data_IF_530366211869
#
_entry.id   IF_530366211869
#
_cell.length_a   1.000
_cell.length_b   1.000
_cell.length_c   1.000
_cell.angle_alpha   90.00
_cell.angle_beta   90.00
_cell.angle_gamma   90.00
#
_symmetry.space_group_name_H-M   'P 1'
#
loop_
_entity.id
_entity.type
_entity.pdbx_description
1 polymer ?
#
# COMPACT_ATOMS: atom_id res chain seq x y z
N UNK A 1 16.30 -83.98 4.33
CA UNK A 1 15.99 -83.05 5.63
C UNK A 1 16.95 -81.86 5.26
N UNK A 2 16.30 -80.50 4.51
CA UNK A 2 17.27 -79.75 3.97
C UNK A 2 16.39 -78.38 4.49
N UNK A 3 17.45 -77.58 5.14
CA UNK A 3 16.91 -76.05 6.24
C UNK A 3 16.13 -75.26 5.11
N UNK A 4 15.25 -75.06 5.61
CA UNK A 4 14.46 -73.96 5.28
C UNK A 4 14.15 -72.83 6.38
N UNK A 5 15.44 -71.76 6.71
CA UNK A 5 15.45 -70.38 7.30
C UNK A 5 16.36 -69.54 6.78
N UNK A 6 16.43 -68.25 7.12
CA UNK A 6 15.51 -67.27 7.30
C UNK A 6 15.40 -65.84 5.83
N UNK A 7 14.13 -66.07 5.52
CA UNK A 7 13.45 -64.62 4.83
C UNK A 7 12.56 -64.17 5.69
N UNK A 8 12.75 -64.17 6.65
CA UNK A 8 11.76 -63.42 7.32
C UNK A 8 11.95 -61.95 8.13
N UNK A 9 12.86 -61.55 7.87
CA UNK A 9 14.00 -60.12 8.81
C UNK A 9 14.48 -58.86 8.32
N UNK A 10 14.07 -58.62 6.86
CA UNK A 10 14.42 -57.62 6.14
C UNK A 10 12.85 -56.83 5.39
N UNK A 11 11.71 -57.70 6.29
CA UNK A 11 10.55 -56.68 5.70
C UNK A 11 10.35 -55.45 7.11
N UNK A 12 11.14 -55.52 8.12
CA UNK A 12 10.97 -54.40 9.07
C UNK A 12 11.16 -52.89 9.38
N UNK A 13 12.41 -52.39 8.10
CA UNK A 13 12.92 -51.81 8.27
C UNK A 13 12.06 -50.01 7.35
N UNK A 14 11.02 -50.25 6.56
CA UNK A 14 10.54 -49.50 5.72
C UNK A 14 9.81 -48.78 6.16
N UNK A 15 9.24 -48.85 7.28
CA UNK A 15 8.12 -47.87 7.71
C UNK A 15 8.61 -46.80 9.09
N UNK A 16 9.47 -46.21 8.80
CA UNK A 16 9.75 -44.91 9.42
C UNK A 16 10.26 -43.86 8.94
N UNK A 17 9.93 -43.32 7.70
CA UNK A 17 10.34 -42.15 7.15
C UNK A 17 9.33 -41.46 6.59
N UNK A 18 8.46 -41.73 7.53
CA UNK A 18 7.24 -40.17 7.35
C UNK A 18 7.92 -39.54 8.41
N UNK A 19 8.58 -38.66 8.26
CA UNK A 19 8.73 -37.38 8.79
C UNK A 19 7.86 -36.33 9.23
N UNK A 20 6.61 -36.19 9.29
CA UNK A 20 5.33 -35.55 9.75
C UNK A 20 5.93 -34.23 9.96
N UNK A 21 6.14 -32.80 8.82
CA UNK A 21 6.82 -31.78 8.90
C UNK A 21 6.02 -31.53 9.55
N UNK A 22 6.33 -31.22 11.37
CA UNK A 22 6.36 -30.61 12.54
C UNK A 22 7.03 -29.55 12.44
N UNK A 23 6.32 -28.53 13.04
CA UNK A 23 6.77 -27.15 13.03
C UNK A 23 5.99 -25.92 12.31
N UNK A 24 4.90 -26.32 11.18
CA UNK A 24 4.15 -25.04 10.51
C UNK A 24 2.88 -24.71 11.71
N UNK A 25 3.29 -23.63 12.59
CA UNK A 25 2.91 -23.06 13.37
C UNK A 25 0.72 -22.97 12.93
N UNK A 26 -0.26 -23.33 13.48
CA UNK A 26 -1.61 -23.75 12.93
C UNK A 26 -2.06 -22.25 12.74
N UNK A 27 -2.98 -21.22 11.81
CA UNK A 27 -3.84 -20.36 12.38
C UNK A 27 -4.35 -20.37 13.96
N UNK A 28 -4.36 -18.63 14.27
CA UNK A 28 -5.30 -19.16 15.65
C UNK A 28 -6.27 -19.01 15.35
N UNK A 29 -6.67 -19.85 17.03
CA UNK A 29 -8.15 -20.24 16.79
C UNK A 29 -9.27 -19.17 16.94
N UNK A 30 -10.41 -19.19 16.49
CA UNK A 30 -11.53 -17.60 16.65
C UNK A 30 -11.77 -17.43 17.53
N UNK A 31 -10.98 -17.01 18.60
CA UNK A 31 -11.99 -16.44 20.04
C UNK A 31 -13.30 -15.59 20.23
N UNK A 32 -13.88 -16.22 21.33
CA UNK A 32 -14.81 -15.50 21.54
C UNK A 32 -15.10 -14.28 22.13
N UNK A 33 -15.90 -13.27 22.09
CA UNK A 33 -15.49 -12.04 22.76
C UNK A 33 -16.82 -11.72 22.89
N UNK A 34 -16.84 -10.60 24.02
CA UNK A 34 -18.46 -10.06 23.71
C UNK A 34 -18.45 -8.76 22.56
N UNK A 35 -19.37 -8.63 21.37
CA UNK A 35 -19.56 -8.06 20.22
C UNK A 35 -20.28 -6.54 21.02
N UNK A 36 -19.35 -5.56 20.59
CA UNK A 36 -19.55 -4.21 21.32
C UNK A 36 -19.95 -3.13 20.55
N UNK A 37 -19.84 -3.34 19.34
CA UNK A 37 -19.97 -2.60 17.98
C UNK A 37 -21.34 -3.04 17.26
N UNK A 38 -21.96 -2.74 16.97
CA UNK A 38 -23.13 -3.38 16.09
C UNK A 38 -23.00 -2.92 14.81
N UNK A 39 -23.02 -4.22 14.59
CA UNK A 39 -23.06 -4.11 12.65
C UNK A 39 -24.07 -4.82 11.67
N UNK A 40 -24.06 -4.04 10.84
CA UNK A 40 -25.57 -4.42 10.28
C UNK A 40 -24.65 -4.56 8.90
N UNK A 41 -25.13 -5.76 8.10
CA UNK A 41 -25.09 -6.26 6.15
C UNK A 41 -25.95 -5.28 5.36
N UNK A 42 -25.79 -4.59 4.82
CA UNK A 42 -26.40 -3.59 3.91
C UNK A 42 -27.03 -4.24 2.86
N UNK A 43 -26.11 -5.00 2.19
CA UNK A 43 -26.45 -5.76 1.07
C UNK A 43 -25.64 -6.56 0.20
N UNK A 44 -25.67 -7.85 -0.58
CA UNK A 44 -24.39 -8.40 -0.88
C UNK A 44 -24.88 -9.29 -2.19
N UNK A 45 -24.00 -8.88 -3.11
CA UNK A 45 -23.93 -9.23 -4.66
C UNK A 45 -22.52 -10.37 -5.21
N UNK A 46 -22.79 -10.39 -6.24
CA UNK A 46 -21.59 -11.30 -6.92
C UNK A 46 -21.44 -10.54 -8.29
N UNK A 47 -19.80 -10.53 -8.34
CA UNK A 47 -18.98 -10.15 -9.83
C UNK A 47 -18.69 -11.40 -10.65
N UNK A 48 -18.47 -11.46 -11.64
CA UNK A 48 -18.33 -12.50 -12.10
C UNK A 48 -18.47 -13.83 -12.52
N UNK A 49 -19.86 -13.98 -12.06
CA UNK A 49 -20.74 -15.43 -12.32
C UNK A 49 -20.03 -16.27 -11.37
N UNK A 50 -20.31 -15.99 -10.17
CA UNK A 50 -20.05 -17.37 -8.93
C UNK A 50 -19.32 -18.43 -9.14
N UNK A 51 -18.72 -19.57 -9.85
CA UNK A 51 -17.99 -20.07 -10.32
C UNK A 51 -16.83 -19.54 -9.93
N UNK A 52 -15.98 -20.85 -8.76
CA UNK A 52 -14.49 -20.73 -8.28
C UNK A 52 -13.63 -20.14 -9.12
N UNK A 53 -13.04 -18.86 -9.14
CA UNK A 53 -12.09 -18.06 -9.41
C UNK A 53 -10.75 -18.98 -9.75
N UNK A 54 -10.41 -19.21 -9.86
CA UNK A 54 -8.66 -19.58 -9.95
C UNK A 54 -8.21 -18.90 -8.80
N UNK A 55 -7.43 -19.86 -7.76
CA UNK A 55 -6.42 -19.53 -6.74
C UNK A 55 -5.27 -18.38 -7.25
N UNK A 56 -5.17 -17.83 -8.56
CA UNK A 56 -4.05 -16.81 -8.74
C UNK A 56 -4.65 -15.58 -8.16
N UNK A 57 -3.35 -14.81 -7.35
CA UNK A 57 -3.43 -14.09 -6.43
C UNK A 57 -3.26 -12.85 -7.48
N UNK A 58 -4.70 -12.14 -7.77
CA UNK A 58 -4.70 -11.13 -8.84
C UNK A 58 -5.21 -9.62 -8.17
N UNK A 59 -4.22 -8.80 -8.90
CA UNK A 59 -5.06 -6.91 -8.41
C UNK A 59 -5.85 -6.60 -8.27
N UNK A 60 -7.27 -7.21 -8.68
CA UNK A 60 -8.35 -7.28 -8.67
C UNK A 60 -9.27 -7.48 -7.07
N UNK A 61 -9.34 -5.69 -7.31
CA UNK A 61 -10.11 -5.55 -5.47
C UNK A 61 -11.50 -4.06 -5.97
N UNK A 62 -11.53 -3.72 -5.16
CA UNK A 62 -12.73 -2.44 -5.03
C UNK A 62 -12.23 -1.33 -5.13
N UNK A 63 -13.10 -0.37 -6.15
CA UNK A 63 -12.58 1.40 -5.55
C UNK A 63 -14.08 1.62 -5.66
N UNK A 64 -14.09 2.96 -4.94
CA UNK A 64 -15.39 3.95 -4.63
C UNK A 64 -14.63 5.46 -5.55
N UNK A 65 -16.11 5.79 -5.74
CA UNK A 65 -16.09 6.97 -5.85
C UNK A 65 -17.43 8.03 -6.29
N UNK A 66 -17.05 8.85 -5.44
CA UNK A 66 -19.07 9.09 -5.50
C UNK A 66 -19.61 8.98 -5.35
N UNK A 67 -20.27 7.47 -4.16
CA UNK A 67 -20.88 7.31 -4.08
C UNK A 67 -21.35 5.15 -4.89
N UNK A 68 -20.44 5.53 -5.67
CA UNK A 68 -20.50 4.43 -6.27
C UNK A 68 -19.26 3.39 -6.20
N UNK A 69 -19.65 1.99 -6.17
CA UNK A 69 -18.41 1.01 -5.67
C UNK A 69 -18.24 0.49 -7.21
N UNK A 70 -17.29 -0.19 -7.38
CA UNK A 70 -16.64 -0.50 -8.48
C UNK A 70 -15.76 -1.95 -8.19
N UNK A 71 -16.38 -2.77 -8.99
CA UNK A 71 -15.31 -4.27 -9.18
C UNK A 71 -15.53 -5.02 -10.31
N UNK A 72 -14.25 -5.54 -10.23
CA UNK A 72 -13.74 -6.07 -11.97
C UNK A 72 -13.78 -7.64 -11.37
N UNK A 73 -14.00 -8.66 -12.73
CA UNK A 73 -13.75 -9.80 -12.52
C UNK A 73 -12.21 -10.39 -13.44
N UNK A 74 -11.76 -11.75 -13.42
CA UNK A 74 -10.83 -11.93 -13.88
C UNK A 74 -11.43 -12.50 -15.41
N UNK A 75 -12.79 -12.62 -15.54
CA UNK A 75 -13.53 -12.83 -17.18
C UNK A 75 -13.57 -11.89 -18.15
N UNK A 76 -13.25 -10.14 -17.27
CA UNK A 76 -13.46 -9.10 -17.80
C UNK A 76 -14.83 -8.45 -17.74
N UNK A 77 -15.80 -8.83 -16.54
CA UNK A 77 -16.66 -8.14 -16.31
C UNK A 77 -16.44 -6.78 -15.32
N UNK A 78 -16.51 -5.70 -15.21
CA UNK A 78 -16.96 -4.69 -14.45
C UNK A 78 -18.16 -4.76 -14.34
N UNK A 79 -18.57 -4.33 -12.71
CA UNK A 79 -20.15 -3.54 -12.13
C UNK A 79 -19.16 -2.44 -11.69
N UNK A 80 -20.54 -1.73 -11.64
CA UNK A 80 -20.90 -0.27 -10.34
C UNK A 80 -21.74 -0.57 -9.86
N UNK A 81 -21.62 -0.55 -8.41
CA UNK A 81 -22.90 -0.57 -7.81
C UNK A 81 -23.38 0.68 -6.88
N UNK A 82 -24.75 0.99 -6.42
CA UNK A 82 -24.52 1.49 -5.62
C UNK A 82 -24.39 1.47 -3.99
N UNK A 83 -22.91 2.32 -3.50
CA UNK A 83 -22.30 2.29 -2.31
C UNK A 83 -23.57 1.69 -1.05
N UNK A 84 -24.58 2.34 -0.90
CA UNK A 84 -26.03 2.25 -0.22
C UNK A 84 -26.15 1.21 -0.23
N UNK A 85 -27.12 1.03 -1.55
CA UNK A 85 -27.93 -0.09 -1.66
C UNK A 85 -27.38 -1.87 -2.43
N UNK A 86 -26.18 -1.89 -3.27
CA UNK A 86 -25.92 -2.52 -3.94
C UNK A 86 -26.48 -2.58 -5.13
N UNK A 87 -27.43 -1.69 -5.33
CA UNK A 87 -27.74 -1.68 -6.41
C UNK A 87 -27.43 -1.53 -8.24
N UNK A 88 -27.18 -2.49 -8.80
CA UNK A 88 -26.35 -2.27 -10.16
C UNK A 88 -27.14 -1.17 -11.00
N UNK A 89 -25.99 -0.20 -11.06
CA UNK A 89 -25.56 0.99 -12.13
C UNK A 89 -25.68 0.92 -14.06
N UNK A 90 -24.35 -0.10 -13.55
CA UNK A 90 -24.04 -0.89 -14.85
C UNK A 90 -23.54 -1.97 -14.74
N UNK A 91 -22.98 -3.19 -15.95
CA UNK A 91 -22.42 -3.98 -16.36
C UNK A 91 -21.87 -3.93 -17.47
N UNK A 92 -20.83 -3.86 -17.10
CA UNK A 92 -19.50 -4.03 -18.48
C UNK A 92 -18.43 -5.02 -19.13
N UNK A 93 -18.78 -5.90 -20.41
CA UNK A 93 -18.15 -6.93 -20.35
C UNK A 93 -17.13 -6.65 -21.40
N UNK A 94 -15.62 -6.77 -21.22
CA UNK A 94 -14.87 -6.08 -21.85
C UNK A 94 -14.19 -7.49 -22.91
N UNK A 95 -14.26 -8.77 -22.17
CA UNK A 95 -13.72 -9.90 -23.17
C UNK A 95 -12.20 -10.10 -22.93
N UNK A 96 -12.21 -9.35 -21.75
CA UNK A 96 -10.32 -9.40 -21.09
C UNK A 96 -10.19 -10.39 -20.14
N UNK A 97 -8.89 -10.74 -19.87
CA UNK A 97 -8.41 -11.37 -18.59
C UNK A 97 -8.44 -10.20 -17.92
N UNK A 98 -8.93 -9.83 -17.04
CA UNK A 98 -8.55 -8.55 -16.12
C UNK A 98 -7.86 -9.10 -14.88
N UNK A 99 -6.82 -8.87 -14.53
CA UNK A 99 -6.02 -8.65 -13.32
C UNK A 99 -5.42 -7.61 -12.61
N UNK A 100 -5.88 -6.78 -13.02
CA UNK A 100 -5.08 -5.11 -11.88
C UNK A 100 -6.74 -4.59 -11.86
N UNK A 101 -7.01 -3.52 -10.61
CA UNK A 101 -7.58 -2.88 -10.75
C UNK A 101 -9.04 -3.21 -10.11
N UNK A 102 -10.20 -2.60 -9.96
CA UNK A 102 -10.58 -1.38 -10.66
C UNK A 102 -9.78 -0.09 -9.86
N UNK A 103 -9.04 0.48 -10.19
CA UNK A 103 -9.13 2.13 -10.21
C UNK A 103 -9.93 3.01 -10.63
N UNK A 104 -10.30 3.77 -9.25
CA UNK A 104 -11.63 4.79 -9.76
C UNK A 104 -10.81 6.57 -9.10
N UNK A 105 -11.61 7.35 -9.55
CA UNK A 105 -11.01 8.79 -9.35
C UNK A 105 -11.41 9.21 -10.77
N UNK A 106 -12.11 10.62 -10.26
CA UNK A 106 -12.72 11.94 -11.62
C UNK A 106 -13.49 11.87 -11.71
N UNK A 107 -14.56 10.39 -11.61
CA UNK A 107 -15.47 10.23 -12.24
C UNK A 107 -14.68 9.09 -13.56
N UNK A 108 -14.15 8.56 -13.29
CA UNK A 108 -14.10 7.34 -14.25
C UNK A 108 -13.00 6.06 -13.52
N UNK A 109 -13.31 4.81 -14.10
CA UNK A 109 -12.70 3.84 -13.60
C UNK A 109 -11.69 3.22 -14.27
N UNK A 110 -10.59 2.97 -14.15
CA UNK A 110 -9.84 2.21 -14.95
C UNK A 110 -9.17 0.47 -14.22
N UNK A 111 -9.12 -0.11 -15.63
CA UNK A 111 -8.85 -1.56 -15.36
C UNK A 111 -7.89 -2.08 -16.27
N UNK A 112 -6.95 -2.62 -15.33
CA UNK A 112 -5.92 -3.18 -16.77
C UNK A 112 -5.90 -5.21 -16.52
N UNK A 113 -5.53 -5.72 -17.88
CA UNK A 113 -5.53 -7.02 -18.02
C UNK A 113 -3.95 -7.45 -17.62
N UNK A 114 -3.89 -9.18 -17.56
CA UNK A 114 -2.68 -9.92 -17.72
C UNK A 114 -1.68 -9.66 -19.48
N UNK A 115 -2.65 -8.96 -19.94
CA UNK A 115 -2.13 -9.05 -21.55
C UNK A 115 -1.81 -7.52 -21.66
N UNK A 116 -1.39 -6.81 -20.61
CA UNK A 116 -1.07 -5.47 -20.21
C UNK A 116 -2.15 -4.36 -21.38
N UNK A 117 -3.72 -4.81 -21.62
CA UNK A 117 -4.09 -4.12 -21.82
C UNK A 117 -5.27 -3.22 -21.00
N UNK A 118 -5.01 -1.38 -20.68
CA UNK A 118 -5.70 -1.01 -19.95
C UNK A 118 -6.87 -0.47 -20.87
N UNK A 119 -7.83 -0.18 -20.38
CA UNK A 119 -9.32 0.11 -20.22
C UNK A 119 -10.01 1.44 -19.43
N UNK A 120 -9.80 2.52 -19.95
CA UNK A 120 -10.48 3.36 -18.92
C UNK A 120 -12.43 3.42 -19.15
N UNK A 121 -13.21 3.49 -18.56
CA UNK A 121 -14.66 3.71 -18.56
C UNK A 121 -15.36 5.04 -18.01
N UNK A 122 -16.18 5.45 -18.38
CA UNK A 122 -16.81 6.75 -17.66
C UNK A 122 -17.43 5.94 -16.20
N UNK A 123 -17.27 6.82 -15.02
CA UNK A 123 -18.01 6.10 -14.02
C UNK A 123 -19.18 5.72 -13.84
N UNK A 124 -19.94 6.87 -14.10
CA UNK A 124 -21.56 6.42 -14.50
C UNK A 124 -22.32 5.85 -15.38
N UNK A 125 -21.78 5.80 -16.25
CA UNK A 125 -22.30 4.91 -17.44
C UNK A 125 -21.44 3.63 -18.23
N UNK A 126 -20.80 3.16 -17.55
CA UNK A 126 -19.73 2.15 -18.32
C UNK A 126 -19.26 2.30 -19.40
N UNK A 127 -19.39 3.35 -20.57
CA UNK A 127 -19.03 3.86 -21.72
C UNK A 127 -17.21 3.69 -22.04
N UNK A 128 -16.85 2.78 -22.73
CA UNK A 128 -15.33 3.26 -22.94
C UNK A 128 -14.79 4.64 -23.48
N UNK A 129 -14.28 5.10 -22.36
CA UNK A 129 -14.02 6.27 -22.68
C UNK A 129 -12.65 6.16 -23.54
N UNK A 130 -11.54 5.38 -23.32
CA UNK A 130 -9.96 4.65 -24.15
C UNK A 130 -9.77 3.90 -24.18
N UNK A 131 -8.79 2.95 -24.23
CA UNK A 131 -8.40 1.97 -23.95
C UNK A 131 -6.80 2.31 -24.83
N UNK A 132 -5.51 1.60 -24.33
CA UNK A 132 -4.31 1.22 -24.32
C UNK A 132 -3.79 0.02 -23.95
N UNK A 133 -2.36 0.13 -24.07
CA UNK A 133 -1.32 -1.32 -24.13
C UNK A 133 0.16 -0.99 -24.00
N UNK A 134 0.41 -1.32 -22.53
CA UNK A 134 1.79 -1.56 -22.22
C UNK A 134 2.13 -3.21 -22.54
N UNK A 135 3.29 -3.43 -22.79
CA UNK A 135 3.86 -4.91 -22.80
C UNK A 135 4.04 -5.73 -21.57
N UNK A 136 3.61 -5.71 -21.02
CA UNK A 136 3.42 -6.06 -19.89
C UNK A 136 2.59 -7.12 -18.94
N UNK A 137 2.46 -7.51 -18.20
CA UNK A 137 1.42 -7.46 -16.84
C UNK A 137 0.96 -6.87 -15.96
N UNK A 138 -0.37 -6.78 -16.04
CA UNK A 138 -0.77 -5.52 -14.78
C UNK A 138 -1.43 -6.51 -13.43
N UNK A 139 -0.78 -6.05 -12.56
CA UNK A 139 -1.25 -7.02 -10.69
C UNK A 139 -1.94 -5.86 -10.07
N UNK A 140 -1.63 -4.42 -9.97
CA UNK A 140 -2.35 -3.71 -9.31
C UNK A 140 -2.84 -2.63 -9.63
N UNK A 141 -3.87 -2.46 -8.70
CA UNK A 141 -5.29 -1.12 -9.44
C UNK A 141 -4.18 0.46 -9.58
N UNK A 142 -4.99 1.20 -10.69
CA UNK A 142 -4.36 2.10 -11.33
C UNK A 142 -4.48 3.49 -10.29
N UNK A 143 -3.29 4.00 -9.67
CA UNK A 143 -3.67 5.62 -9.64
C UNK A 143 -4.53 6.60 -10.66
N UNK A 144 -6.07 6.93 -9.90
CA UNK A 144 -6.32 7.48 -11.22
C UNK A 144 -6.26 9.15 -10.98
N UNK A 145 -6.35 10.48 -11.30
CA UNK A 145 -6.87 11.70 -11.21
C UNK A 145 -7.33 12.23 -12.16
N UNK A 146 -7.79 13.48 -12.41
CA UNK A 146 -8.27 14.46 -13.37
C UNK A 146 -7.28 14.66 -14.68
N UNK A 147 -6.07 14.70 -14.07
CA UNK A 147 -4.75 14.54 -15.44
C UNK A 147 -4.40 13.66 -15.87
N UNK A 148 -4.06 12.58 -14.81
CA UNK A 148 -2.98 11.81 -15.15
C UNK A 148 -3.85 10.22 -14.06
N UNK A 149 -3.44 8.87 -15.24
CA UNK A 149 -3.23 7.22 -14.95
C UNK A 149 -2.28 6.78 -14.65
N UNK A 150 -2.02 6.57 -13.56
CA UNK A 150 -0.86 5.90 -13.05
C UNK A 150 -0.70 4.60 -12.85
N UNK A 151 0.05 3.76 -13.54
CA UNK A 151 0.34 2.62 -13.35
C UNK A 151 0.88 1.44 -13.02
N UNK A 152 1.70 1.01 -12.92
CA UNK A 152 2.65 -0.65 -12.59
C UNK A 152 2.18 -1.44 -13.03
N UNK A 153 3.57 -1.71 -14.27
CA UNK A 153 3.39 -3.20 -14.42
C UNK A 153 4.47 -3.96 -14.21
N UNK A 154 4.46 -5.28 -14.61
CA UNK A 154 5.27 -6.67 -13.61
C UNK A 154 6.83 -6.52 -14.51
N UNK A 155 7.15 -5.81 -15.48
CA UNK A 155 8.22 -5.72 -15.53
C UNK A 155 8.95 -4.29 -14.75
N UNK A 156 8.41 -4.14 -13.87
CA UNK A 156 9.21 -3.04 -12.99
C UNK A 156 9.12 -1.62 -13.52
N UNK A 157 8.00 -1.40 -14.49
CA UNK A 157 7.87 -0.29 -15.00
C UNK A 157 6.79 0.69 -14.25
N UNK A 158 7.19 1.71 -13.96
CA UNK A 158 5.52 2.84 -13.50
C UNK A 158 4.95 3.59 -15.08
N UNK A 159 4.48 3.43 -16.07
CA UNK A 159 3.76 4.00 -16.32
C UNK A 159 2.82 5.08 -16.07
N UNK A 160 2.91 6.56 -16.81
CA UNK A 160 2.02 7.96 -16.76
C UNK A 160 0.95 7.80 -17.97
N UNK A 161 -0.34 7.83 -17.77
CA UNK A 161 -1.04 8.28 -18.95
C UNK A 161 -2.11 9.05 -18.63
N UNK A 162 -1.88 10.24 -19.56
CA UNK A 162 -2.83 11.18 -20.24
C UNK A 162 -4.20 10.39 -19.66
N UNK A 163 -5.63 11.18 -18.75
CA UNK A 163 -6.33 10.75 -18.44
C UNK A 163 -7.54 10.74 -19.39
N UNK A 164 -7.31 12.00 -20.06
CA UNK A 164 -8.63 11.77 -21.28
C UNK A 164 -8.56 11.21 -22.48
N UNK A 165 -7.31 11.18 -22.88
CA UNK A 165 -7.08 9.56 -24.20
C UNK A 165 -6.41 8.85 -23.88
N UNK A 166 -5.30 8.06 -22.66
CA UNK A 166 -4.92 7.44 -22.73
C UNK A 166 -3.55 6.84 -23.17
N UNK A 167 -2.97 8.25 -24.02
CA UNK A 167 -1.63 8.21 -24.16
C UNK A 167 -0.42 7.85 -23.13
N UNK A 168 0.34 7.65 -23.42
CA UNK A 168 1.28 7.12 -22.47
C UNK A 168 2.40 8.62 -22.82
N UNK A 169 2.91 9.18 -21.11
CA UNK A 169 3.28 10.52 -21.14
C UNK A 169 4.53 9.89 -20.78
N UNK A 170 5.00 9.46 -19.81
CA UNK A 170 5.68 8.98 -19.49
C UNK A 170 6.04 7.70 -18.76
N UNK A 171 7.28 6.73 -19.04
CA UNK A 171 7.59 5.74 -18.46
C UNK A 171 8.65 5.67 -17.58
N UNK A 172 8.72 4.83 -16.75
CA UNK A 172 10.25 4.80 -15.87
C UNK A 172 9.87 3.25 -15.73
N UNK A 173 11.71 3.16 -15.74
CA UNK A 173 11.80 1.34 -15.48
C UNK A 173 12.50 1.17 -14.21
N UNK A 174 12.33 0.38 -13.30
CA UNK A 174 13.25 0.04 -12.23
C UNK A 174 14.05 -1.15 -12.45
N UNK A 175 14.86 -1.65 -12.24
CA UNK A 175 15.52 -3.09 -11.90
C UNK A 175 14.59 -4.16 -10.68
N UNK A 176 13.81 -5.56 -11.68
CA UNK A 176 13.21 -6.46 -10.93
C UNK A 176 14.39 -7.45 -10.57
N UNK A 177 14.11 -7.64 -9.26
CA UNK A 177 15.16 -9.01 -8.51
C UNK A 177 14.81 -10.45 -9.55
N UNK A 178 15.40 -10.82 -9.44
CA UNK A 178 15.38 -12.48 -9.71
C UNK A 178 14.28 -12.90 -9.25
N UNK A 179 14.11 -13.21 -8.09
CA UNK A 179 12.42 -13.40 -7.01
C UNK A 179 12.04 -12.06 -6.65
N UNK A 180 11.28 -11.97 -6.63
CA UNK A 180 10.05 -10.86 -5.82
C UNK A 180 8.65 -11.35 -5.71
N UNK A 181 7.84 -10.91 -4.60
CA UNK A 181 6.52 -11.35 -4.30
C UNK A 181 5.47 -11.51 -5.65
N UNK A 182 4.56 -12.12 -5.63
CA UNK A 182 3.88 -12.08 -6.69
C UNK A 182 2.51 -11.15 -6.59
N UNK A 183 2.83 -9.69 -7.12
CA UNK A 183 2.20 -8.32 -7.08
C UNK A 183 2.68 -7.39 -6.91
N UNK A 184 2.32 -6.29 -7.17
CA UNK A 184 2.88 -4.77 -7.82
C UNK A 184 2.10 -4.14 -6.04
N UNK A 185 2.96 -3.06 -5.99
CA UNK A 185 2.35 -1.80 -5.24
C UNK A 185 1.39 -1.04 -6.42
N UNK A 186 0.43 -0.98 -5.38
CA UNK A 186 -0.74 0.25 -6.13
C UNK A 186 0.09 1.88 -6.00
N UNK A 187 0.07 2.57 -6.78
CA UNK A 187 0.56 3.89 -7.23
C UNK A 187 -0.52 4.80 -6.35
N UNK A 188 0.20 5.34 -5.86
CA UNK A 188 -1.16 6.61 -5.09
C UNK A 188 -0.43 8.24 -6.47
N UNK A 189 -1.59 9.07 -6.28
CA UNK A 189 -1.00 9.92 -6.73
C UNK A 189 -1.34 11.57 -5.78
N UNK A 190 0.03 12.14 -5.44
CA UNK A 190 -0.44 12.95 -4.03
C UNK A 190 0.67 14.35 -4.52
N UNK A 191 -0.81 15.70 -4.48
CA UNK A 191 -0.40 16.58 -5.26
C UNK A 191 0.59 16.59 -6.38
N UNK A 192 1.49 17.01 -7.00
CA UNK A 192 1.74 16.76 -8.17
C UNK A 192 3.36 15.79 -8.77
N UNK A 193 3.09 14.30 -7.30
CA UNK A 193 3.92 13.31 -7.62
C UNK A 193 2.98 11.79 -7.89
N UNK A 194 3.72 11.27 -8.29
CA UNK A 194 3.14 9.79 -8.42
C UNK A 194 4.08 9.12 -7.41
N UNK A 195 3.68 7.81 -6.38
CA UNK A 195 4.50 7.42 -5.20
C UNK A 195 4.38 6.02 -5.63
N UNK A 196 5.02 5.17 -5.35
CA UNK A 196 5.17 3.42 -5.71
C UNK A 196 6.11 3.08 -4.65
N UNK A 197 5.64 2.03 -4.13
CA UNK A 197 7.21 0.62 -4.02
C UNK A 197 7.16 -0.36 -5.31
N UNK A 198 8.51 -1.00 -4.92
CA UNK A 198 9.43 -1.62 -6.02
C UNK A 198 9.82 -2.72 -5.05
N UNK A 199 9.97 -4.17 -5.75
CA UNK A 199 10.27 -5.16 -5.55
C UNK A 199 11.73 -5.01 -5.42
N UNK A 200 12.69 -4.01 -5.72
CA UNK A 200 13.72 -4.15 -4.99
C UNK A 200 13.84 -3.39 -3.52
N UNK A 201 12.80 -2.93 -2.96
CA UNK A 201 12.36 -2.49 -1.45
C UNK A 201 12.80 -1.37 -1.66
N UNK A 202 12.66 -0.17 -2.57
CA UNK A 202 12.61 0.99 -2.43
C UNK A 202 10.86 1.59 -2.75
N UNK A 203 10.80 2.54 -2.28
CA UNK A 203 9.74 3.88 -2.30
C UNK A 203 9.90 4.82 -3.39
N UNK A 204 9.63 5.48 -4.17
CA UNK A 204 10.11 6.46 -5.05
C UNK A 204 8.84 7.02 -5.67
N UNK A 205 9.27 8.83 -5.16
CA UNK A 205 8.12 9.85 -5.91
C UNK A 205 8.93 10.14 -7.28
N UNK A 206 8.01 9.91 -8.63
CA UNK A 206 8.08 10.69 -9.36
C UNK A 206 6.95 11.87 -10.12
N UNK A 207 7.97 12.69 -10.98
CA UNK A 207 6.71 13.84 -11.40
C UNK A 207 5.67 13.63 -11.90
N UNK A 208 4.46 14.10 -11.76
CA UNK A 208 3.64 13.55 -12.67
C UNK A 208 3.70 13.83 -13.90
N UNK A 209 4.31 14.83 -14.08
CA UNK A 209 3.87 15.86 -15.40
C UNK A 209 5.06 14.85 -16.49
N UNK A 210 6.26 14.56 -15.80
CA UNK A 210 7.47 14.69 -16.51
C UNK A 210 7.92 12.69 -16.91
N UNK A 211 7.42 12.07 -15.08
CA UNK A 211 8.35 10.77 -14.79
C UNK A 211 9.78 10.73 -14.34
N UNK A 212 10.02 11.91 -14.40
CA UNK A 212 11.16 12.71 -13.55
C UNK A 212 11.16 11.99 -11.98
N UNK A 213 12.11 11.21 -11.85
CA UNK A 213 12.23 10.54 -10.28
C UNK A 213 12.40 12.36 -9.26
N UNK A 214 11.80 12.56 -8.31
CA UNK A 214 12.13 13.34 -7.37
C UNK A 214 12.68 12.97 -6.23
N UNK A 215 12.51 11.50 -5.64
CA UNK A 215 13.71 11.16 -4.71
C UNK A 215 13.23 9.07 -4.71
N UNK A 216 14.21 8.71 -4.15
CA UNK A 216 13.98 7.04 -4.02
C UNK A 216 14.52 7.14 -2.80
N UNK A 217 13.49 6.02 -1.76
CA UNK A 217 14.34 5.91 -0.85
C UNK A 217 13.67 4.20 -0.16
N UNK A 218 15.15 3.64 0.39
CA UNK A 218 15.23 2.30 0.37
C UNK A 218 14.60 2.20 1.90
N UNK A 219 13.70 1.30 2.09
CA UNK A 219 12.80 0.77 3.37
C UNK A 219 13.55 -0.69 3.51
N UNK A 220 13.75 -1.36 2.84
CA UNK A 220 14.49 -2.89 3.09
C UNK A 220 15.28 -2.94 1.77
N UNK A 221 16.60 -3.51 2.66
CA UNK A 221 17.44 -3.90 1.72
C UNK A 221 18.10 -5.07 1.91
N UNK A 222 18.09 -6.23 0.74
CA UNK A 222 18.41 -7.45 0.21
C UNK A 222 19.72 -7.95 1.28
N UNK A 223 19.62 -8.95 2.00
CA UNK A 223 20.57 -9.25 2.79
C UNK A 223 20.62 -10.84 3.31
N UNK A 224 21.24 -11.43 3.33
CA UNK A 224 21.31 -12.81 3.47
C UNK A 224 22.01 -13.53 2.53
N UNK A 225 22.18 -14.95 2.20
CA UNK A 225 22.82 -15.99 1.69
C UNK A 225 22.47 -16.66 0.72
N UNK A 226 21.03 -16.38 0.57
CA UNK A 226 20.27 -17.43 -0.61
C UNK A 226 18.95 -16.31 -1.26
N UNK A 227 18.62 -16.60 -1.94
CA UNK A 227 17.59 -16.13 -3.09
C UNK A 227 16.57 -15.90 -1.78
N UNK A 228 16.06 -16.77 -1.37
CA UNK A 228 15.18 -16.01 -0.42
C UNK A 228 15.63 -15.18 0.91
N UNK A 229 16.38 -15.71 1.41
CA UNK A 229 16.56 -14.65 2.70
C UNK A 229 17.05 -12.70 2.06
N UNK A 230 17.69 -13.00 0.49
CA UNK A 230 17.42 -11.41 0.07
C UNK A 230 16.32 -11.18 -0.87
N UNK A 231 15.03 -11.68 -0.57
CA UNK A 231 13.81 -11.41 -1.16
C UNK A 231 13.22 -10.09 -0.25
N UNK A 232 13.30 -8.92 -0.42
CA UNK A 232 12.27 -7.79 -0.11
C UNK A 232 11.49 -7.54 -1.16
N UNK A 233 10.81 -6.64 -0.62
CA UNK A 233 9.52 -6.00 -1.80
C UNK A 233 8.38 -5.05 -1.35
N UNK A 234 8.17 -4.39 -2.07
CA UNK A 234 7.28 -2.77 -0.85
C UNK A 234 6.10 -3.50 -1.92
N UNK A 235 5.63 -4.31 -1.93
CA UNK A 235 4.16 -4.90 -2.32
C UNK A 235 2.84 -4.05 -2.33
N UNK A 236 2.71 -3.65 -0.73
CA UNK A 236 1.83 -2.69 -0.27
C UNK A 236 1.61 -1.40 -1.20
N UNK A 237 0.05 -1.03 -1.03
CA UNK A 237 0.28 0.76 -1.35
C UNK A 237 0.48 0.99 -0.30
N UNK A 238 1.02 2.10 -0.75
CA UNK A 238 1.38 3.41 -0.10
C UNK A 238 0.51 4.29 0.54
N UNK A 239 0.69 4.97 1.48
CA UNK A 239 -0.43 6.00 2.00
C UNK A 239 0.20 7.56 1.96
N UNK A 240 -0.23 8.36 1.63
CA UNK A 240 0.06 9.94 1.88
C UNK A 240 -0.94 10.30 2.53
N UNK A 241 -0.71 10.97 3.74
CA UNK A 241 -1.31 11.90 4.79
C UNK A 241 -0.59 13.60 4.68
N UNK A 242 -1.41 14.66 4.67
CA UNK A 242 -0.99 15.90 4.69
C UNK A 242 0.77 15.76 3.82
N UNK A 243 2.33 15.83 4.81
CA UNK A 243 3.17 15.94 3.98
C UNK A 243 4.21 15.09 4.18
N UNK A 244 3.10 13.52 4.82
CA UNK A 244 4.35 12.34 4.85
C UNK A 244 3.41 11.35 4.19
N UNK A 245 4.30 10.54 3.97
CA UNK A 245 4.02 9.09 2.74
C UNK A 245 4.65 8.40 4.29
N UNK A 246 3.48 7.22 4.16
CA UNK A 246 3.93 6.19 5.32
C UNK A 246 3.68 4.68 4.24
N UNK A 247 4.85 4.16 4.69
CA UNK A 247 5.10 2.51 3.78
C UNK A 247 5.48 1.92 4.33
N UNK A 248 5.25 0.13 3.96
CA UNK A 248 5.44 -0.91 4.93
C UNK A 248 6.63 -2.01 3.87
N UNK A 249 7.73 -2.95 4.05
CA UNK A 249 8.35 -3.59 3.03
C UNK A 249 7.99 -4.82 3.88
N UNK A 250 8.25 -5.97 3.07
CA UNK A 250 8.26 -7.44 3.60
C UNK A 250 9.87 -7.62 3.60
N UNK A 251 10.05 -8.22 4.50
CA UNK A 251 11.39 -8.43 5.30
C UNK A 251 12.30 -6.53 5.50
N UNK A 252 11.53 -6.04 5.50
CA UNK A 252 12.07 -4.43 5.75
C UNK A 252 11.68 -4.18 6.94
N UNK A 253 11.56 -2.57 6.76
CA UNK A 253 11.20 -1.79 7.25
C UNK A 253 9.10 -1.08 7.25
N UNK A 254 8.36 -0.40 8.60
CA UNK A 254 7.35 0.57 8.42
C UNK A 254 7.70 2.08 8.64
N UNK A 255 8.14 3.06 7.71
CA UNK A 255 7.96 4.03 7.83
C UNK A 255 7.71 5.81 7.49
N UNK A 256 7.80 6.47 8.18
CA UNK A 256 6.95 7.46 8.03
C UNK A 256 8.42 8.61 6.85
N UNK A 257 7.71 8.97 5.93
CA UNK A 257 8.94 9.83 4.45
C UNK A 257 8.36 11.05 4.47
N UNK A 258 9.16 12.28 4.40
CA UNK A 258 8.83 13.58 3.71
C UNK A 258 8.32 13.11 2.18
N UNK A 259 7.17 14.07 1.71
CA UNK A 259 6.31 13.96 0.74
C UNK A 259 7.09 14.45 -0.52
N UNK A 260 7.95 15.61 0.14
CA UNK A 260 8.92 16.55 -0.77
C UNK A 260 10.12 16.12 -1.11
N UNK A 261 10.65 15.16 0.17
CA UNK A 261 12.19 14.96 -0.17
C UNK A 261 12.49 13.63 0.53
N UNK A 262 11.45 12.08 0.44
CA UNK A 262 11.77 11.27 0.89
C UNK A 262 12.56 10.94 1.99
N UNK A 263 12.39 12.06 2.58
CA UNK A 263 13.52 11.87 4.11
C UNK A 263 13.01 11.40 4.68
N UNK A 264 13.40 10.05 5.86
CA UNK A 264 12.56 9.22 6.53
C UNK A 264 12.65 10.26 7.89
N UNK A 265 11.91 10.09 8.37
CA UNK A 265 11.31 10.76 9.73
C UNK A 265 11.87 9.51 10.91
N UNK A 266 11.00 8.68 10.59
CA UNK A 266 11.30 7.22 10.98
C UNK A 266 11.05 6.04 10.57
N UNK A 267 11.91 4.92 10.88
CA UNK A 267 11.68 3.55 10.21
C UNK A 267 11.71 2.58 11.79
N UNK A 268 10.44 1.75 11.82
CA UNK A 268 10.64 0.43 12.91
C UNK A 268 11.14 -0.77 12.04
N UNK A 269 11.68 -1.62 12.36
CA UNK A 269 11.69 -2.83 11.78
C UNK A 269 10.54 -3.94 11.91
N UNK A 270 9.66 -3.95 10.75
CA UNK A 270 8.36 -4.20 10.76
C UNK A 270 7.82 -4.91 9.66
N UNK A 271 7.77 -5.96 9.04
CA UNK A 271 7.67 -6.50 8.07
C UNK A 271 6.30 -7.16 7.46
N UNK A 272 6.19 -6.32 6.51
CA UNK A 272 4.72 -6.67 5.66
C UNK A 272 4.26 -6.22 4.31
N UNK A 273 3.87 -7.18 3.86
CA UNK A 273 3.36 -7.16 2.38
C UNK A 273 1.71 -6.84 2.42
N UNK A 274 1.32 -7.04 3.47
CA UNK A 274 -0.25 -6.46 3.10
C UNK A 274 -0.86 -5.31 3.11
N UNK A 275 0.27 -4.39 3.97
CA UNK A 275 -0.20 -2.93 3.83
C UNK A 275 -0.57 -1.82 5.09
N UNK A 276 -0.95 -1.12 5.23
CA UNK A 276 -1.44 0.07 6.30
C UNK A 276 -2.07 0.60 5.75
N UNK A 277 -3.22 1.52 7.13
CA UNK A 277 -3.99 2.40 6.88
C UNK A 277 -4.03 3.46 7.72
N UNK A 278 -4.39 4.87 7.60
CA UNK A 278 -3.69 5.97 8.58
C UNK A 278 -4.52 6.84 8.42
N UNK A 279 -4.92 7.31 10.05
CA UNK A 279 -5.72 8.79 9.84
C UNK A 279 -4.88 9.15 10.53
N UNK A 280 -5.63 10.62 10.85
CA UNK A 280 -5.09 11.42 11.32
C UNK A 280 -4.11 11.74 12.44
N UNK A 281 -4.22 10.45 13.45
CA UNK A 281 -2.80 10.67 14.50
C UNK A 281 -2.25 9.09 14.57
N UNK A 282 -2.67 8.40 13.76
CA UNK A 282 -2.33 6.96 13.81
C UNK A 282 -2.21 6.13 12.78
N UNK A 283 -1.00 5.24 12.47
CA UNK A 283 -1.14 4.24 11.74
C UNK A 283 -1.48 3.01 11.73
N UNK A 284 -1.54 2.00 11.13
CA UNK A 284 -2.24 0.59 11.71
C UNK A 284 -1.99 -0.30 10.31
N UNK A 285 -1.08 -1.04 11.06
CA UNK A 285 -0.01 -2.40 10.01
C UNK A 285 -0.73 -3.60 10.22
N UNK A 286 -0.91 -4.06 8.95
CA UNK A 286 -1.38 -5.63 9.33
C UNK A 286 -0.07 -6.55 8.73
N UNK A 287 0.99 -6.76 10.33
CA UNK A 287 1.98 -7.82 9.87
C UNK A 287 2.13 -8.84 8.80
N UNK A 288 2.96 -9.40 8.20
CA UNK A 288 2.75 -10.66 7.73
C UNK A 288 2.77 -11.99 8.26
N UNK A 289 2.59 -11.82 9.50
CA UNK A 289 2.25 -12.83 10.42
C UNK A 289 0.56 -13.19 10.31
N UNK A 290 -0.33 -12.00 10.60
CA UNK A 290 -1.34 -11.49 10.85
C UNK A 290 -1.60 -10.94 12.19
N UNK A 291 -0.37 -10.35 12.78
CA UNK A 291 -0.62 -9.46 13.75
C UNK A 291 -1.24 -8.00 13.21
N UNK A 292 -2.07 -7.54 13.96
CA UNK A 292 -2.59 -5.72 13.71
C UNK A 292 -1.38 -4.74 14.54
N UNK A 293 -1.16 -4.36 14.31
CA UNK A 293 -0.61 -3.19 15.21
C UNK A 293 -0.90 -1.67 14.45
N UNK A 294 -0.79 -0.81 16.31
CA UNK A 294 -1.28 0.38 16.01
C UNK A 294 -0.01 1.26 16.54
N UNK A 295 0.46 1.94 15.43
CA UNK A 295 1.38 3.26 15.82
C UNK A 295 1.27 4.51 15.87
N UNK A 296 1.58 5.15 16.65
CA UNK A 296 1.27 7.02 16.54
C UNK A 296 2.14 7.66 15.39
N UNK A 297 1.47 8.67 14.63
CA UNK A 297 2.29 9.05 13.13
C UNK A 297 3.43 9.35 13.36
N UNK A 298 3.34 10.30 14.66
CA UNK A 298 4.13 11.13 15.22
C UNK A 298 5.74 10.73 15.15
N UNK A 299 5.98 10.09 15.89
CA UNK A 299 7.12 9.32 16.40
C UNK A 299 7.01 7.50 16.31
N UNK A 300 6.08 6.72 15.20
CA UNK A 300 6.46 5.40 15.10
C UNK A 300 6.17 4.62 16.70
N UNK A 301 5.88 4.97 17.72
CA UNK A 301 5.86 4.08 18.90
C UNK A 301 4.46 3.57 18.86
N UNK A 302 4.70 2.70 19.14
CA UNK A 302 3.36 1.22 19.38
C UNK A 302 2.54 1.66 20.48
N UNK A 303 1.16 1.64 19.87
CA UNK A 303 -0.21 1.99 21.29
C UNK A 303 -0.40 0.95 21.17
N UNK A 304 -0.79 -0.58 20.63
CA UNK A 304 -0.86 -1.81 21.16
C UNK A 304 -0.77 -2.67 19.90
N UNK A 305 -0.83 -4.23 19.92
CA UNK A 305 -0.51 -4.92 19.31
C UNK A 305 -1.96 -5.97 19.62
N UNK A 306 -2.29 -6.77 18.28
CA UNK A 306 -3.14 -7.95 18.21
C UNK A 306 -2.85 -8.54 18.17
N UNK A 307 -2.49 -10.05 18.55
CA UNK A 307 -1.94 -11.27 18.17
C UNK A 307 -3.23 -12.67 17.97
N UNK A 308 -4.60 -12.21 18.37
CA UNK A 308 -5.38 -13.25 18.30
C UNK A 308 -5.81 -13.66 17.02
N UNK A 309 -5.49 -12.59 16.08
CA UNK A 309 -5.90 -13.35 14.26
C UNK A 309 -4.17 -14.06 13.43
N UNK A 310 -3.33 -14.47 14.46
CA UNK A 310 -1.74 -14.32 13.92
C UNK A 310 -2.49 -15.58 13.08
N UNK A 311 -1.39 -15.89 11.66
CA UNK A 311 -1.75 -16.58 10.84
C UNK A 311 -2.72 -16.86 9.85
N UNK A 312 -3.84 -16.30 10.35
CA UNK A 312 -5.15 -15.80 9.79
C UNK A 312 -5.25 -15.34 8.31
N UNK A 313 -3.94 -15.20 7.12
CA UNK A 313 -3.75 -14.48 6.60
C UNK A 313 -4.85 -13.48 5.95
N UNK A 314 -4.48 -12.57 7.21
CA UNK A 314 -4.97 -11.08 6.96
C UNK A 314 -4.96 -10.29 5.49
N UNK A 315 -5.97 -9.74 5.61
CA UNK A 315 -6.07 -8.93 4.08
C UNK A 315 -5.51 -7.59 4.54
N UNK A 316 -5.44 -6.48 3.75
CA UNK A 316 -4.74 -4.78 3.78
C UNK A 316 -5.67 -4.28 5.08
N UNK A 317 -5.66 -3.66 6.05
CA UNK A 317 -6.15 -2.98 6.77
C UNK A 317 -7.17 -1.68 6.36
N UNK A 318 -8.26 -1.46 6.88
CA UNK A 318 -9.24 -0.68 6.51
C UNK A 318 -9.61 0.33 7.41
N UNK A 319 -9.95 1.58 8.02
CA UNK A 319 -10.78 2.49 8.73
C UNK A 319 -12.24 2.67 8.58
N UNK A 320 -12.56 2.82 9.77
CA UNK A 320 -14.09 2.86 10.43
C UNK A 320 -13.50 4.36 10.75
N UNK A 321 -14.80 5.26 11.47
CA UNK A 321 -14.77 6.24 12.48
C UNK A 321 -14.29 5.53 13.46
N UNK A 322 -14.27 4.65 14.05
CA UNK A 322 -13.98 3.58 15.53
C UNK A 322 -12.94 2.76 15.36
N UNK A 323 -13.26 2.29 14.08
CA UNK A 323 -12.59 1.11 14.22
C UNK A 323 -11.26 0.64 12.77
N UNK A 324 -10.70 -0.42 12.81
CA UNK A 324 -9.61 -0.79 12.01
C UNK A 324 -10.41 -2.43 11.80
N UNK A 325 -10.46 -2.11 10.31
CA UNK A 325 -11.04 -3.26 9.42
C UNK A 325 -10.25 -4.45 8.50
N UNK A 326 -9.86 -5.71 9.02
CA UNK A 326 -9.23 -6.47 8.43
C UNK A 326 -10.53 -7.63 8.06
N UNK A 327 -9.78 -8.37 6.77
CA UNK A 327 -10.79 -9.92 6.70
C UNK A 327 -9.78 -11.04 6.61
N UNK A 328 -10.07 -11.99 6.53
CA UNK A 328 -9.22 -13.15 6.79
C UNK A 328 -9.46 -14.15 5.87
N UNK A 329 -8.89 -15.50 5.87
CA UNK A 329 -8.74 -16.51 4.58
C UNK A 329 -9.63 -17.66 4.51
N UNK A 330 -11.23 -17.60 6.04
CA UNK A 330 -11.76 -17.73 6.08
C UNK A 330 -13.22 -17.28 5.87
N UNK A 331 -13.10 -15.92 5.28
CA UNK A 331 -14.22 -15.05 4.88
C UNK A 331 -15.09 -14.45 6.26
N UNK A 332 -14.20 -14.31 7.57
CA UNK A 332 -14.22 -13.18 8.26
C UNK A 332 -13.68 -11.99 8.15
N UNK A 333 -14.41 -10.75 8.90
CA UNK A 333 -14.37 -9.76 8.69
C UNK A 333 -14.13 -9.30 10.27
N UNK A 334 -12.95 -9.08 10.76
CA UNK A 334 -13.04 -8.42 12.05
C UNK A 334 -13.16 -6.70 12.34
N UNK A 335 -13.26 -6.33 12.98
CA UNK A 335 -13.66 -4.79 13.76
C UNK A 335 -12.45 -4.46 15.32
N UNK A 336 -11.63 -4.20 14.87
CA UNK A 336 -10.63 -4.01 16.13
C UNK A 336 -11.16 -2.46 16.81
N UNK A 337 -11.14 -1.97 17.51
CA UNK A 337 -11.43 -1.00 18.26
C UNK A 337 -10.25 -0.20 18.24
N UNK A 338 -9.82 0.97 17.64
CA UNK A 338 -8.91 1.94 17.37
C UNK A 338 -7.78 2.10 18.22
N UNK A 339 -8.52 2.67 19.48
CA UNK A 339 -7.89 3.29 20.87
C UNK A 339 -7.00 1.67 21.30
N UNK A 340 -7.60 0.19 21.52
CA UNK A 340 -7.19 -0.43 22.28
C UNK A 340 -6.95 -1.74 21.64
N UNK A 341 -6.87 -1.88 20.13
CA UNK A 341 -6.89 -2.98 19.85
C UNK A 341 -7.81 -3.94 19.76
N UNK A 342 -8.89 -4.15 21.04
CA UNK A 342 -9.50 -4.95 21.21
C UNK A 342 -10.72 -5.53 19.73
N UNK A 343 -11.16 -7.06 19.70
CA UNK A 343 -12.31 -7.62 18.80
C UNK A 343 -13.55 -6.64 19.41
N UNK A 344 -13.89 -6.17 18.69
CA UNK A 344 -15.50 -5.60 18.39
C UNK A 344 -16.65 -6.14 18.06
N UNK A 345 -16.07 -6.35 16.94
CA UNK A 345 -17.31 -7.14 16.15
C UNK A 345 -16.44 -7.71 15.22
N UNK A 346 -17.35 -8.95 14.75
CA UNK A 346 -16.99 -10.22 13.71
C UNK A 346 -18.05 -10.53 13.02
N UNK A 347 -17.94 -10.61 11.60
CA UNK A 347 -19.09 -10.72 10.41
C UNK A 347 -18.18 -11.95 9.69
N UNK A 348 -19.37 -12.58 9.42
CA UNK A 348 -18.91 -13.32 8.03
C UNK A 348 -19.49 -13.62 6.37
N UNK A 349 -18.54 -13.17 5.59
CA UNK A 349 -19.33 -12.76 4.01
C UNK A 349 -19.48 -14.07 3.30
N UNK A 350 -18.33 -15.07 3.71
CA UNK A 350 -18.26 -16.14 2.68
C UNK A 350 -17.35 -17.28 3.89
N UNK A 351 -17.65 -18.41 2.98
CA UNK A 351 -17.05 -19.38 3.18
C UNK A 351 -15.42 -19.59 2.14
N UNK A 352 -15.13 -18.39 2.06
CA UNK A 352 -14.09 -18.18 0.77
C UNK A 352 -12.81 -16.86 1.33
N UNK A 353 -11.74 -16.98 1.02
CA UNK A 353 -11.20 -16.10 1.21
C UNK A 353 -11.17 -14.59 0.34
N UNK A 354 -10.82 -13.68 1.89
CA UNK A 354 -10.38 -12.13 1.32
C UNK A 354 -9.21 -11.91 1.06
N UNK A 355 -8.77 -11.87 -0.01
CA UNK A 355 -6.80 -11.56 -0.74
C UNK A 355 -6.71 -9.73 -0.34
N UNK A 356 -7.72 -8.79 -1.02
CA UNK A 356 -7.70 -7.48 -1.21
C UNK A 356 -8.25 -6.79 -0.33
N UNK A 357 -7.39 -5.53 0.39
CA UNK A 357 -8.09 -4.73 0.69
C UNK A 357 -9.89 -4.61 1.02
N UNK A 358 -10.48 -4.59 1.42
CA UNK A 358 -11.77 -3.68 1.98
C UNK A 358 -11.34 -2.04 1.33
N UNK A 359 -12.71 -1.98 1.20
CA UNK A 359 -12.64 -0.17 0.62
C UNK A 359 -13.95 0.42 2.11
N UNK A 360 -13.67 1.66 2.50
CA UNK A 360 -14.19 1.84 3.57
C UNK A 360 -14.62 3.32 2.63
N UNK A 361 -16.20 4.02 3.42
CA UNK A 361 -16.14 5.21 3.40
C UNK A 361 -17.43 5.09 4.60
N UNK A 362 -17.03 6.17 5.55
CA UNK A 362 -17.45 6.19 7.06
C UNK A 362 -17.52 5.30 7.74
N UNK A 363 -18.70 4.83 8.16
CA UNK A 363 -18.43 3.71 8.82
C UNK A 363 -19.07 1.94 8.16
N UNK A 364 -18.82 2.60 6.80
CA UNK A 364 -19.67 1.61 6.07
C UNK A 364 -18.80 0.99 5.20
N UNK A 365 -18.34 -0.49 5.63
CA UNK A 365 -17.36 -1.42 4.77
C UNK A 365 -17.52 -2.21 3.92
N UNK A 366 -17.07 -2.07 2.62
CA UNK A 366 -17.49 -2.98 1.68
C UNK A 366 -16.54 -4.28 1.26
N UNK A 367 -16.43 -5.46 1.22
CA UNK A 367 -15.44 -6.30 1.37
C UNK A 367 -16.08 -7.20 -0.09
N UNK A 368 -15.03 -7.75 -0.97
CA UNK A 368 -15.14 -8.62 -1.83
C UNK A 368 -14.21 -9.82 -1.45
N UNK A 369 -14.67 -11.37 -1.61
CA UNK A 369 -13.69 -12.56 -1.32
C UNK A 369 -13.37 -12.87 -2.81
N UNK A 370 -12.20 -13.59 -2.36
CA UNK A 370 -11.57 -13.95 -3.68
C UNK A 370 -12.76 -14.96 -5.20
N UNK A 371 -13.50 -14.93 -4.42
CA UNK A 371 -14.50 -16.17 -5.32
C UNK A 371 -16.15 -15.04 -6.19
N UNK A 372 -15.64 -13.95 -5.79
CA UNK A 372 -16.52 -12.61 -5.85
C UNK A 372 -18.01 -12.48 -5.54
N UNK A 373 -17.81 -12.69 -4.16
CA UNK A 373 -18.85 -12.31 -3.38
C UNK A 373 -18.49 -11.20 -3.08
N UNK A 374 -19.49 -10.05 -3.29
CA UNK A 374 -19.48 -8.74 -2.52
C UNK A 374 -20.15 -8.35 -1.46
N UNK A 375 -20.09 -7.49 -0.44
CA UNK A 375 -21.00 -7.34 0.39
C UNK A 375 -20.76 -6.03 1.59
N UNK A 376 -21.75 -5.31 1.83
CA UNK A 376 -21.00 -3.83 2.38
C UNK A 376 -21.93 -4.03 3.75
N UNK A 377 -21.20 -3.70 4.85
CA UNK A 377 -21.90 -3.63 6.14
C UNK A 377 -21.57 -2.22 6.51
N UNK A 378 -22.36 -1.81 7.37
CA UNK A 378 -22.51 -0.96 8.25
C UNK A 378 -22.39 -1.11 9.91
N UNK A 379 -21.39 0.09 10.44
CA UNK A 379 -21.20 0.17 11.63
C UNK A 379 -21.53 1.00 12.07
N UNK A 380 -22.41 1.03 13.44
CA UNK A 380 -23.22 1.81 13.91
C UNK A 380 -22.70 2.31 15.62
N UNK A 381 -21.38 2.91 15.51
CA UNK A 381 -21.08 3.21 16.54
C UNK A 381 -21.82 3.89 17.72
N UNK A 382 -21.76 4.24 18.87
CA UNK A 382 -22.34 4.71 19.74
C UNK A 382 -21.54 6.59 20.32
N UNK A 383 -22.27 7.31 20.57
CA UNK A 383 -22.10 8.90 20.76
C UNK A 383 -21.06 8.51 21.20
N UNK A 384 -20.84 7.84 22.41
CA UNK A 384 -19.54 7.80 23.55
C UNK A 384 -18.24 7.27 22.61
N UNK A 385 -18.55 6.33 21.68
CA UNK A 385 -17.48 5.61 21.29
C UNK A 385 -16.87 6.60 20.33
N UNK A 386 -17.46 7.55 19.65
CA UNK A 386 -17.61 8.50 18.53
C UNK A 386 -16.69 9.58 19.06
N UNK A 387 -17.13 10.17 20.43
CA UNK A 387 -16.01 11.09 21.10
C UNK A 387 -15.22 10.31 21.66
N UNK A 388 -14.89 9.33 22.27
CA UNK A 388 -13.25 8.81 22.51
C UNK A 388 -12.49 8.81 20.97
N UNK A 389 -12.93 8.64 20.23
CA UNK A 389 -12.20 8.48 18.89
C UNK A 389 -11.73 9.47 18.19
N UNK A 390 -12.28 10.81 18.82
CA UNK A 390 -11.38 11.87 18.37
C UNK A 390 -10.44 12.33 19.09
N UNK A 391 -9.73 12.93 18.78
CA UNK A 391 -8.45 13.29 19.64
C UNK A 391 -8.71 14.81 20.68
N UNK A 392 -8.39 14.70 22.04
CA UNK A 392 -8.24 15.90 22.67
C UNK A 392 -7.83 17.07 22.28
N UNK A 393 -8.78 18.06 21.79
CA UNK A 393 -7.45 19.18 21.59
C UNK A 393 -6.45 19.73 22.60
N UNK A 394 -5.55 19.82 21.85
CA UNK A 394 -4.41 20.45 22.34
C UNK A 394 -4.72 21.52 23.92
N UNK A 395 -4.74 20.67 25.24
CA UNK A 395 -5.18 21.55 26.28
C UNK A 395 -4.43 23.36 26.03
N UNK A 396 -4.98 24.30 25.89
CA UNK A 396 -4.83 25.37 26.28
C UNK A 396 -3.37 25.59 27.43
N UNK A 397 -2.71 26.31 27.26
CA UNK A 397 -1.69 25.78 28.33
C UNK A 397 -2.17 26.76 29.61
N UNK A 398 -2.97 26.18 30.66
CA UNK A 398 -3.45 27.02 31.70
C UNK A 398 -2.17 27.83 32.56
N UNK A 399 -2.71 29.00 31.91
CA UNK A 399 -1.80 30.27 32.11
C UNK A 399 -1.99 30.24 34.12
N UNK A 400 -0.70 30.07 34.71
CA UNK A 400 -0.22 30.08 36.04
C UNK A 400 -0.32 31.78 36.39
N UNK A 401 -1.68 31.45 37.02
CA UNK A 401 -1.64 32.91 37.92
C UNK A 401 -0.94 32.97 39.07
N UNK A 402 -0.01 33.47 38.59
CA UNK A 402 0.84 34.17 40.15
C UNK A 402 -0.14 34.85 41.47
N UNK A 403 0.16 34.80 42.62
CA UNK A 403 -0.83 35.25 43.51
C UNK A 403 -0.04 36.70 43.95
N UNK A 404 -1.65 37.52 44.09
CA UNK A 404 -1.24 38.83 44.18
C UNK A 404 -0.10 39.96 44.60
N UNK A 405 0.17 41.10 43.87
CA UNK A 405 0.61 41.93 44.26
C UNK A 405 0.08 43.45 44.68
N UNK A 406 -0.24 44.36 45.30
CA UNK A 406 -1.06 45.23 45.93
C UNK A 406 -0.32 46.46 45.05
N UNK A 407 -1.23 47.64 44.15
CA UNK A 407 -0.38 48.95 43.94
C UNK A 407 0.01 49.51 44.22
N UNK A 408 1.62 50.21 43.94
CA UNK A 408 1.82 51.36 44.79
C UNK A 408 2.24 52.29 43.24
N UNK A 409 1.60 53.53 43.92
CA UNK A 409 1.49 54.52 42.94
C UNK A 409 2.65 55.19 42.38
N UNK A 410 2.27 56.41 41.57
CA UNK A 410 3.18 57.11 40.25
C UNK A 410 4.46 57.76 40.79
N UNK A 411 5.42 57.44 39.70
CA UNK A 411 6.33 58.68 39.92
C UNK A 411 7.39 58.54 38.64
N UNK A 412 7.25 59.54 38.41
CA UNK A 412 8.69 59.71 37.08
C UNK A 412 9.68 59.06 36.23
N UNK A 413 9.57 59.39 34.80
CA UNK A 413 10.35 59.17 33.73
C UNK A 413 11.23 59.71 34.00
N UNK A 414 12.34 58.65 33.71
CA UNK A 414 13.77 59.50 33.55
C UNK A 414 13.84 59.00 31.87
N UNK A 415 14.76 59.88 31.04
CA UNK A 415 15.03 60.38 29.52
C UNK A 415 15.76 59.04 28.82
N UNK A 416 15.84 58.94 27.65
CA UNK A 416 16.49 57.88 26.86
C UNK A 416 18.12 58.80 26.67
N UNK A 417 19.29 58.29 26.56
CA UNK A 417 20.40 58.30 25.45
C UNK A 417 19.97 57.67 24.36
N UNK A 418 20.34 58.31 23.57
CA UNK A 418 20.62 57.80 22.46
C UNK A 418 21.90 56.74 21.65
N UNK A 419 22.16 55.78 21.00
CA UNK A 419 22.80 55.17 20.84
C UNK A 419 23.24 55.25 19.25
N UNK A 420 24.54 55.91 18.74
CA UNK A 420 24.91 55.72 17.26
C UNK A 420 25.25 54.34 16.70
N UNK A 421 25.03 54.44 15.61
CA UNK A 421 24.89 53.47 14.49
C UNK A 421 26.78 53.13 14.37
N UNK A 422 27.08 51.40 14.43
CA UNK A 422 28.14 51.39 14.05
C UNK A 422 28.38 50.35 12.96
N UNK A 423 29.60 50.46 12.02
CA UNK A 423 29.44 50.67 10.64
C UNK A 423 29.84 48.62 10.42
N UNK A 424 29.72 48.39 9.47
CA UNK A 424 29.51 47.14 8.77
C UNK A 424 30.90 46.98 8.90
N UNK A 425 30.97 45.70 8.88
CA UNK A 425 32.27 44.68 8.78
C UNK A 425 32.43 43.87 7.48
N UNK A 426 33.97 43.73 7.11
CA UNK A 426 34.25 43.55 6.10
C UNK A 426 34.52 42.07 5.99
N UNK A 427 33.73 41.64 4.34
CA UNK A 427 33.95 40.26 3.90
C UNK A 427 35.21 39.42 3.72
N UNK A 428 35.25 38.42 4.06
CA UNK A 428 36.54 37.48 3.83
C UNK A 428 36.58 37.27 2.42
N UNK A 429 38.34 37.36 2.01
CA UNK A 429 38.90 37.29 0.44
C UNK A 429 38.99 36.15 0.31
N UNK A 430 38.27 35.76 -1.30
CA UNK A 430 38.43 34.30 -2.21
C UNK A 430 40.42 34.14 -2.06
N UNK A 431 40.40 33.10 -2.49
CA UNK A 431 41.58 32.32 -2.53
C UNK A 431 41.97 32.13 -4.14
N UNK A 432 42.96 33.09 -4.31
CA UNK A 432 44.29 32.75 -5.43
C UNK A 432 43.97 31.80 -6.43
N UNK A 433 43.66 31.83 -7.83
CA UNK A 433 43.86 30.89 -8.87
C UNK A 433 45.66 30.71 -9.07
N UNK A 434 45.95 29.39 -9.22
CA UNK A 434 47.03 29.04 -10.15
C UNK A 434 47.13 28.27 -11.09
N UNK A 435 47.72 28.53 -11.98
CA UNK A 435 47.64 27.96 -13.37
C UNK A 435 47.96 26.20 -13.37
N UNK A 436 47.59 25.28 -14.00
CA UNK A 436 47.94 24.24 -14.31
C UNK A 436 48.51 24.01 -15.27
N UNK A 437 49.91 23.27 -15.60
CA UNK A 437 50.49 22.79 -16.73
C UNK A 437 50.27 22.40 -17.69
N UNK A 438 50.17 22.24 -19.01
CA UNK A 438 49.80 21.47 -20.36
C UNK A 438 50.80 20.12 -20.24
N UNK A 439 50.04 18.95 -20.15
CA UNK A 439 50.95 17.67 -20.95
C UNK A 439 50.19 16.62 -21.27
N UNK A 440 50.53 15.87 -22.17
CA UNK A 440 49.76 14.40 -22.38
C UNK A 440 48.30 13.83 -22.35
N UNK A 441 48.35 14.04 -23.91
CA UNK A 441 47.24 13.11 -24.04
C UNK A 441 47.93 11.34 -24.36
N UNK A 442 47.43 10.30 -24.20
CA UNK A 442 47.73 9.19 -24.38
C UNK A 442 46.89 8.89 -26.24
N UNK A 443 48.23 8.08 -26.73
CA UNK A 443 47.51 8.05 -28.35
C UNK A 443 46.33 6.79 -28.31
N UNK A 444 45.51 6.57 -29.27
CA UNK A 444 44.69 5.45 -30.00
C UNK A 444 45.27 4.43 -30.40
N UNK A 445 44.50 3.17 -30.53
CA UNK A 445 45.22 2.11 -30.95
C UNK A 445 44.17 1.69 -32.63
N UNK A 446 44.92 1.03 -33.08
CA UNK A 446 44.71 0.88 -34.61
C UNK A 446 43.80 -0.04 -34.84
N UNK A 447 43.09 0.07 -36.00
CA UNK A 447 42.36 -0.36 -37.09
C UNK A 447 42.04 -2.11 -36.97
N UNK A 448 40.47 -2.22 -37.50
CA UNK A 448 39.56 -2.92 -37.39
C UNK A 448 39.04 -3.09 -39.03
N UNK A 449 39.32 -3.78 -39.11
CA UNK A 449 38.61 -4.26 -40.96
C UNK A 449 37.36 -4.02 -41.06
N UNK A 450 36.45 -4.30 -42.07
CA UNK A 450 35.20 -4.20 -42.29
C UNK A 450 34.95 -5.38 -42.91
N UNK A 451 34.11 -6.26 -41.87
CA UNK A 451 33.74 -7.69 -42.58
C UNK A 451 32.34 -7.29 -43.42
N UNK A 452 32.52 -8.35 -44.86
CA UNK A 452 31.72 -8.42 -45.82
C UNK A 452 30.56 -9.20 -45.48
N UNK A 453 29.04 -8.72 -46.36
CA UNK A 453 27.75 -8.79 -45.75
C UNK A 453 28.02 -10.56 -46.74
N UNK A 454 26.57 -11.56 -45.89
CA UNK A 454 26.36 -12.71 -46.41
C UNK A 454 25.42 -12.97 -47.96
N UNK A 455 25.46 -14.00 -48.54
CA UNK A 455 24.14 -13.84 -49.65
C UNK A 455 22.96 -13.92 -49.00
N UNK A 456 22.13 -13.48 -50.64
CA UNK A 456 20.69 -14.16 -50.21
C UNK A 456 21.12 -15.12 -50.74
N UNK A 457 19.61 -16.31 -51.20
CA UNK A 457 18.17 -16.31 -51.77
C UNK A 457 17.03 -15.77 -50.24
#
# INVERSE_FOLDING_TARGET
MRSLLPLGLAALLIAAGCSKDKDVEPPAVLVKFPATLPVKKLWGEGVGGGKKQTVLRLGLGLAVDNGVVFAASHKGEVLAASLDTGRHLWVKHLKLPLSAGPGAGAGMVVVGSSKGVIVALDGATGRQLWRTHVNSELLSAPAVSEKMVVMRSVDGRLHGFNAHDGKEVWSLEQQVPRLSLRGTATPIIAKEVAISGFDNGKVMAVSLNTGDTVWDTALASPHGRTELDRLVDIDSAVRAVGENVFATGFQGRTAMIALDSGQIWWAHDMSSYRGLAVDADNLYVTQSDGIVVAMRQRDGSELWRNQKMKLRRLSPPVLTRTAVVVADFQGYIHWLDKGTGALVARERIAKERVSNAPVSVGDTVVVLTDGGKMAAYRATPSAASVAAAVPAAPAEPVGSAAPGATPAAPGETPAIPAATPNAPAEAPAAPSETPADESSAPAAPPGANPATPPPTP
#
